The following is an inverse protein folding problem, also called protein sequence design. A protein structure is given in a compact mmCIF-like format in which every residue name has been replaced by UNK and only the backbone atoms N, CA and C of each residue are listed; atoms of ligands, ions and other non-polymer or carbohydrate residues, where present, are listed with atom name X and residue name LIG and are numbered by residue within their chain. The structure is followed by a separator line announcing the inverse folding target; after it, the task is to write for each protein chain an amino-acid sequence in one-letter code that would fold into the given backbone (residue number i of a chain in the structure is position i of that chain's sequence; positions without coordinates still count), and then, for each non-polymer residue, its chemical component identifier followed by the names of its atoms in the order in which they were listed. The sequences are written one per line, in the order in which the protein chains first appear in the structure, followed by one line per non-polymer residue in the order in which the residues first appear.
data_IF_637370929926
#
_entry.id   IF_637370929926
#
_cell.length_a   1.000
_cell.length_b   1.000
_cell.length_c   1.000
_cell.angle_alpha   90.00
_cell.angle_beta   90.00
_cell.angle_gamma   90.00
#
_symmetry.space_group_name_H-M   'P 1'
#
loop_
_entity.id
_entity.type
_entity.pdbx_description
1 polymer ?
#
# COMPACT_ATOMS: atom_id res chain seq x y z
N UNK A 1 -4.83 -12.43 3.70
CA UNK A 1 -5.68 -11.42 3.11
C UNK A 1 -5.34 -10.03 2.14
N UNK A 2 -4.74 -9.97 0.65
CA UNK A 2 -4.14 -8.85 -0.05
C UNK A 2 -5.31 -7.97 0.14
N UNK A 3 -4.96 -6.68 0.43
CA UNK A 3 -5.18 -5.32 0.22
C UNK A 3 -4.84 -4.65 -0.71
N UNK A 4 -5.43 -3.50 -0.96
CA UNK A 4 -4.89 -2.31 -1.75
C UNK A 4 -4.63 -1.29 -1.17
N UNK A 5 -4.02 0.03 -1.61
CA UNK A 5 -3.69 0.89 -0.99
C UNK A 5 -3.13 1.81 -1.76
N UNK A 6 -2.67 3.13 -1.49
CA UNK A 6 -1.74 4.21 -2.29
C UNK A 6 -0.41 4.53 -1.09
N UNK A 7 0.45 4.93 -1.78
CA UNK A 7 1.67 5.07 -0.67
C UNK A 7 1.34 6.91 -0.17
N UNK A 8 0.92 7.08 0.92
CA UNK A 8 0.89 8.31 1.21
C UNK A 8 2.25 9.28 1.15
N UNK A 9 2.88 8.62 1.85
CA UNK A 9 4.66 9.04 1.58
C UNK A 9 5.41 8.10 1.77
N UNK A 10 6.92 7.83 1.30
CA UNK A 10 8.18 7.46 1.34
C UNK A 10 9.28 8.33 1.62
N UNK A 11 10.09 7.58 2.58
CA UNK A 11 11.54 8.13 2.81
C UNK A 11 12.13 7.39 2.32
N UNK A 12 12.90 8.05 1.49
CA UNK A 12 13.56 7.11 0.54
C UNK A 12 15.45 6.88 1.29
N UNK A 13 15.27 7.94 2.31
CA UNK A 13 16.51 7.89 2.91
C UNK A 13 16.87 6.82 4.09
N UNK A 14 15.73 7.15 4.79
CA UNK A 14 15.52 6.33 5.84
C UNK A 14 15.26 4.24 5.65
N UNK A 15 14.28 4.78 4.30
CA UNK A 15 13.76 3.29 3.79
C UNK A 15 12.35 2.97 4.71
N UNK A 16 11.22 4.01 5.30
CA UNK A 16 10.27 3.52 5.66
C UNK A 16 8.90 4.67 4.80
N UNK A 17 7.77 4.24 5.23
CA UNK A 17 6.47 4.83 4.51
C UNK A 17 4.98 4.29 5.31
N UNK A 18 3.68 4.97 4.80
CA UNK A 18 2.59 5.10 5.35
C UNK A 18 2.02 4.58 3.96
N UNK A 19 1.26 3.49 4.22
CA UNK A 19 0.24 2.89 2.85
C UNK A 19 -1.00 3.32 3.74
N UNK A 20 -2.02 4.28 3.18
CA UNK A 20 -3.90 4.30 3.06
C UNK A 20 -4.06 3.52 2.54
N UNK A 21 -5.13 2.68 3.12
CA UNK A 21 -6.52 1.60 2.06
C UNK A 21 -7.11 2.56 1.67
N UNK A 22 -8.31 1.90 0.90
CA UNK A 22 -9.71 2.33 0.66
C UNK A 22 -10.49 3.45 1.80
N UNK A 23 -10.42 2.59 3.43
CA UNK A 23 -10.98 3.30 4.03
C UNK A 23 -10.17 4.23 5.17
N UNK A 24 -9.33 4.67 4.55
CA UNK A 24 -8.41 5.38 5.18
C UNK A 24 -7.69 5.37 6.23
N UNK A 25 -7.58 4.05 6.67
CA UNK A 25 -6.09 3.16 7.90
C UNK A 25 -5.10 3.32 7.09
N UNK A 26 -4.13 3.76 7.90
CA UNK A 26 -2.89 4.11 7.25
C UNK A 26 -1.94 3.20 7.74
N UNK A 27 -0.91 2.38 7.56
CA UNK A 27 -0.12 1.04 7.25
C UNK A 27 1.56 1.46 6.85
N UNK A 28 1.95 1.06 8.41
CA UNK A 28 3.85 1.80 8.52
C UNK A 28 4.16 0.28 7.43
N UNK A 29 5.27 0.62 6.81
CA UNK A 29 5.83 0.08 6.08
C UNK A 29 7.39 0.23 5.95
N UNK A 30 8.07 -0.59 5.66
CA UNK A 30 9.44 -0.21 5.35
C UNK A 30 10.26 -0.87 4.18
N UNK A 31 11.48 -0.88 3.92
CA UNK A 31 11.98 -1.36 2.95
C UNK A 31 12.14 -2.90 2.70
N UNK A 32 12.17 -3.46 4.25
CA UNK A 32 12.19 -4.74 4.27
C UNK A 32 11.24 -5.91 4.07
N UNK A 33 9.55 -5.17 3.93
CA UNK A 33 9.05 -5.72 3.57
C UNK A 33 8.53 -5.04 2.36
N UNK A 34 8.77 -4.29 1.51
CA UNK A 34 8.32 -3.82 0.08
C UNK A 34 9.61 -4.60 -1.06
N UNK A 35 8.98 -5.34 -1.71
CA UNK A 35 9.26 -6.17 -2.60
C UNK A 35 8.76 -5.35 -3.72
N UNK A 36 10.10 -4.91 -4.66
CA UNK A 36 10.08 -4.01 -5.72
C UNK A 36 10.99 -5.05 -6.89
N UNK A 37 10.42 -4.97 -8.14
CA UNK A 37 11.38 -5.93 -9.15
C UNK A 37 11.89 -4.74 -9.50
N UNK A 38 13.20 -4.87 -9.65
CA UNK A 38 13.76 -4.26 -10.65
C UNK A 38 13.86 -2.61 -10.53
N UNK A 39 14.40 -2.50 -9.14
CA UNK A 39 15.01 -1.55 -8.40
C UNK A 39 14.11 -0.32 -8.90
N UNK A 40 13.00 -0.71 -8.90
CA UNK A 40 11.81 1.16 -8.86
C UNK A 40 11.15 0.98 -7.73
N UNK A 41 11.71 3.17 -7.24
CA UNK A 41 11.68 3.27 -6.26
C UNK A 41 10.45 3.70 -5.74
N UNK A 42 9.80 3.14 -4.67
CA UNK A 42 8.86 3.29 -3.96
C UNK A 42 8.45 5.39 -3.95
N UNK A 43 7.11 5.42 -4.79
CA UNK A 43 6.62 6.80 -4.95
C UNK A 43 5.51 7.48 -4.20
N UNK A 44 5.26 8.61 -3.98
CA UNK A 44 3.97 8.77 -3.19
C UNK A 44 3.12 8.74 -4.56
N UNK A 45 1.58 8.30 -4.12
CA UNK A 45 0.30 8.17 -4.49
C UNK A 45 0.54 6.88 -5.12
N UNK A 46 1.59 5.59 -5.25
CA UNK A 46 1.32 4.87 -5.81
C UNK A 46 0.96 3.93 -5.51
N UNK A 47 -0.32 2.96 -6.22
CA UNK A 47 -0.95 2.04 -6.07
C UNK A 47 -0.20 1.05 -5.62
N UNK A 48 -0.01 0.07 -4.67
CA UNK A 48 0.27 -0.68 -4.23
C UNK A 48 -0.75 -2.05 -3.62
N UNK A 49 -0.09 -3.23 -3.35
CA UNK A 49 -0.84 -4.48 -3.03
C UNK A 49 -0.01 -4.64 -1.85
N UNK A 50 -0.46 -5.35 -0.75
CA UNK A 50 0.22 -5.40 0.83
C UNK A 50 -1.05 -6.36 1.90
N UNK A 51 -0.09 -6.80 2.84
CA UNK A 51 -1.11 -7.86 3.52
C UNK A 51 -0.85 -6.93 5.05
N UNK A 52 -1.89 -6.52 6.11
CA UNK A 52 -1.74 -6.55 7.20
C UNK A 52 -1.15 -7.55 8.00
N UNK A 53 -0.31 -6.54 9.26
CA UNK A 53 0.53 -7.71 9.89
C UNK A 53 -0.50 -7.97 11.51
N UNK A 54 -1.17 -9.01 11.17
CA UNK A 54 -1.88 -9.42 12.38
C UNK A 54 -1.24 -9.29 13.88
N UNK A 55 0.24 -9.50 13.91
CA UNK A 55 0.76 -9.95 15.07
C UNK A 55 1.27 -8.20 16.19
N UNK A 56 0.63 -7.56 15.39
CA UNK A 56 1.44 -5.59 16.00
C UNK A 56 -0.43 -5.14 16.13
N UNK A 57 -1.11 -5.22 17.06
CA UNK A 57 -2.20 -4.88 17.65
C UNK A 57 -2.12 -3.67 17.79
N UNK A 58 -0.94 -2.79 18.09
CA UNK A 58 -1.30 -1.45 18.88
C UNK A 58 -0.88 -0.47 18.05
N UNK A 59 -0.57 -1.03 16.05
CA UNK A 59 0.10 -0.37 15.39
C UNK A 59 -0.34 -0.81 14.34
N UNK A 60 -0.70 -0.26 13.17
CA UNK A 60 -1.36 -0.99 11.79
C UNK A 60 0.02 -0.69 10.84
N UNK A 61 0.27 -2.24 10.66
CA UNK A 61 1.66 -1.93 9.77
C UNK A 61 1.52 -2.97 8.57
N UNK A 62 1.99 -2.92 7.57
CA UNK A 62 2.17 -3.54 5.84
C UNK A 62 3.03 -4.39 6.11
N UNK A 63 2.59 -5.56 5.43
CA UNK A 63 4.27 -6.85 5.04
C UNK A 63 3.58 -7.14 3.87
N UNK A 64 4.73 -7.62 3.01
CA UNK A 64 4.82 -8.18 1.60
C UNK A 64 3.86 -7.38 0.57
N UNK A 65 4.57 -6.04 0.90
CA UNK A 65 4.11 -4.71 -0.17
C UNK A 65 4.46 -4.95 -1.56
N UNK A 66 3.70 -4.68 -2.34
CA UNK A 66 4.27 -5.27 -3.80
C UNK A 66 3.90 -3.89 -4.45
N UNK A 67 4.55 -3.73 -5.79
CA UNK A 67 4.40 -2.72 -6.50
C UNK A 67 4.17 -3.07 -7.61
N UNK A 68 2.42 -3.20 -8.28
CA UNK A 68 2.16 -4.02 -9.43
C UNK A 68 2.80 -3.49 -10.77
N UNK A 69 2.89 -4.31 -11.51
CA UNK A 69 3.56 -3.51 -12.93
C UNK A 69 2.56 -2.85 -13.99
N UNK A 70 2.56 -2.79 -15.08
CA UNK A 70 1.91 -2.03 -15.76
C UNK A 70 0.96 -2.65 -16.26
N UNK A 71 0.40 -3.78 -16.34
CA UNK A 71 -0.67 -4.58 -16.68
C UNK A 71 -1.36 -4.65 -15.37
N UNK A 72 -0.76 -5.20 -14.91
CA UNK A 72 -2.03 -5.14 -13.18
C UNK A 72 -2.32 -3.73 -12.52
N UNK A 73 -1.54 -2.90 -13.13
CA UNK A 73 -1.89 -1.58 -12.33
C UNK A 73 -3.18 -0.82 -12.44
N UNK A 74 -3.58 -1.11 -13.77
CA UNK A 74 -5.28 -0.58 -13.81
C UNK A 74 -6.03 -1.35 -13.38
N UNK A 75 -6.26 -2.52 -13.29
CA UNK A 75 -6.70 -3.38 -12.05
C UNK A 75 -6.89 -3.37 -10.62
N UNK A 76 -5.52 -2.89 -10.16
CA UNK A 76 -5.31 -2.37 -8.91
C UNK A 76 -5.98 -1.30 -8.34
N UNK A 77 -5.95 -0.69 -9.55
CA UNK A 77 -6.61 0.84 -9.07
C UNK A 77 -7.74 1.24 -9.61
N UNK A 78 -8.19 0.84 -10.10
CA UNK A 78 -9.86 0.15 -10.19
C UNK A 78 -10.56 -0.53 -9.16
N UNK A 79 -9.62 -1.43 -8.49
CA UNK A 79 -10.23 -1.91 -7.52
C UNK A 79 -10.20 -0.91 -6.17
N UNK A 80 -9.09 -0.10 -5.94
CA UNK A 80 -9.08 0.91 -5.07
C UNK A 80 -10.15 1.78 -5.16
N UNK A 81 -10.23 2.51 -5.83
CA UNK A 81 -11.17 3.63 -6.50
C UNK A 81 -12.75 2.80 -6.01
N UNK A 82 -13.07 1.70 -6.13
CA UNK A 82 -14.24 0.94 -6.35
C UNK A 82 -14.74 0.74 -4.79
N UNK A 83 -13.46 0.56 -4.03
CA UNK A 83 -13.41 0.05 -2.48
C UNK A 83 -13.74 1.89 -1.79
N UNK A 84 -12.76 2.82 -2.50
CA UNK A 84 -12.77 4.12 -1.81
C UNK A 84 -14.49 4.65 -1.60
N UNK A 85 -14.77 4.57 -3.07
CA UNK A 85 -16.34 4.45 -3.37
C UNK A 85 -17.09 4.52 -2.51
N UNK A 86 -17.15 3.13 -1.92
CA UNK A 86 -17.86 2.29 -0.67
C UNK A 86 -17.49 2.89 0.61
N UNK A 87 -16.48 3.46 0.95
CA UNK A 87 -16.27 3.53 1.96
C UNK A 87 -17.01 5.36 2.31
N UNK A 88 -17.08 6.19 1.27
CA UNK A 88 -17.64 7.45 1.66
C UNK A 88 -19.13 7.19 1.55
N UNK A 89 -19.67 6.30 0.94
CA UNK A 89 -20.84 6.30 1.38
C UNK A 89 -21.41 6.23 2.37
N UNK A 90 -22.35 7.13 2.73
CA UNK A 90 -23.03 7.09 4.25
C UNK A 90 -23.93 6.70 3.83
#
# INVERSE_FOLDING_TARGET
MQLVGKVLWWNDRDGFGVIEDAAGNEYYFDSSVAITRSNQPIKRNQVVTFEANPQIKDCLCACKVKVPNASERKRIESRFDKEASKAITV
#
